data_IF_387459426005
#
_entry.id   IF_387459426005
#
_cell.length_a   1.000
_cell.length_b   1.000
_cell.length_c   1.000
_cell.angle_alpha   90.00
_cell.angle_beta   90.00
_cell.angle_gamma   90.00
#
_symmetry.space_group_name_H-M   'P 1'
#
loop_
_entity.id
_entity.type
_entity.pdbx_description
1 polymer ?
#
# COMPACT_ATOMS: atom_id res chain seq x y z
N UNK A 1 8.00 21.77 15.99
CA UNK A 1 6.43 21.41 16.49
C UNK A 1 6.04 20.86 17.65
N UNK A 2 5.25 19.46 17.40
CA UNK A 2 5.03 18.65 18.42
C UNK A 2 5.28 18.09 19.45
N UNK A 3 6.82 18.68 19.64
CA UNK A 3 7.69 18.22 20.88
C UNK A 3 6.91 18.22 22.32
N UNK A 4 6.44 19.74 22.43
CA UNK A 4 6.23 20.21 23.79
C UNK A 4 4.55 19.99 23.97
N UNK A 5 2.90 19.48 23.02
CA UNK A 5 2.20 19.88 22.97
C UNK A 5 1.57 18.40 23.10
N UNK A 6 0.37 18.65 23.80
CA UNK A 6 -0.55 16.98 24.53
C UNK A 6 -0.84 16.37 22.75
N UNK A 7 -0.79 14.87 22.65
CA UNK A 7 -1.60 15.00 21.37
C UNK A 7 -3.12 14.79 21.56
N UNK A 8 -3.38 14.89 20.48
CA UNK A 8 -4.65 15.84 19.64
C UNK A 8 -5.61 14.21 20.19
N UNK A 9 -6.97 14.48 19.81
CA UNK A 9 -7.72 13.18 19.83
C UNK A 9 -8.39 13.57 18.85
N UNK A 10 -8.39 12.85 17.65
CA UNK A 10 -8.74 12.94 16.34
C UNK A 10 -9.59 11.63 15.68
N UNK A 11 -10.11 10.91 17.15
CA UNK A 11 -10.53 9.35 16.91
C UNK A 11 -12.40 10.10 15.72
N UNK A 12 -12.49 11.13 15.77
CA UNK A 12 -13.73 11.26 14.74
C UNK A 12 -13.12 11.58 13.45
N UNK A 13 -12.42 12.29 13.48
CA UNK A 13 -12.07 12.75 12.25
C UNK A 13 -11.05 11.43 11.56
N UNK A 14 -10.25 10.29 12.16
CA UNK A 14 -9.73 9.34 11.49
C UNK A 14 -11.25 8.65 11.11
N UNK A 15 -12.00 8.20 11.95
CA UNK A 15 -12.96 7.13 11.71
C UNK A 15 -13.61 8.05 9.86
N UNK A 16 -13.81 9.24 10.35
CA UNK A 16 -14.64 10.09 9.09
C UNK A 16 -13.78 9.89 7.71
N UNK A 17 -12.29 9.86 8.12
CA UNK A 17 -11.42 9.36 6.98
C UNK A 17 -11.37 8.13 6.48
N UNK A 18 -11.48 7.56 7.37
CA UNK A 18 -11.09 6.04 7.07
C UNK A 18 -12.52 5.27 5.97
N UNK A 19 -13.69 5.74 6.62
CA UNK A 19 -14.76 5.65 5.40
C UNK A 19 -14.85 6.25 4.49
N UNK A 20 -14.07 7.49 4.37
CA UNK A 20 -14.17 8.11 2.89
C UNK A 20 -13.39 7.61 1.91
N UNK A 21 -12.02 7.14 2.60
CA UNK A 21 -11.45 6.28 2.16
C UNK A 21 -11.31 4.67 1.31
N UNK A 22 -12.03 4.42 2.17
CA UNK A 22 -13.30 3.03 1.92
C UNK A 22 -14.06 3.00 0.52
N UNK A 23 -14.96 4.53 0.50
CA UNK A 23 -15.53 4.87 -0.27
C UNK A 23 -14.63 5.40 -1.61
N UNK A 24 -14.10 5.75 -1.68
CA UNK A 24 -13.22 6.07 -2.62
C UNK A 24 -12.37 5.50 -3.68
N UNK A 25 -11.61 4.60 -2.72
CA UNK A 25 -10.81 2.93 -3.29
C UNK A 25 -12.14 2.26 -3.70
N UNK A 26 -13.59 1.49 -2.99
CA UNK A 26 -14.58 1.11 -3.93
C UNK A 26 -14.64 1.76 -5.19
N UNK A 27 -14.97 3.16 -4.90
CA UNK A 27 -15.43 3.49 -6.67
C UNK A 27 -14.62 3.69 -7.50
N UNK A 28 -12.96 3.87 -7.12
CA UNK A 28 -12.12 3.39 -8.42
C UNK A 28 -12.28 1.92 -8.76
N UNK A 29 -12.18 1.24 -8.00
CA UNK A 29 -12.03 -0.37 -7.98
C UNK A 29 -13.27 -0.49 -9.45
N UNK A 30 -14.52 -0.62 -8.64
CA UNK A 30 -15.61 -0.64 -9.38
C UNK A 30 -15.45 0.21 -10.96
N UNK A 31 -15.46 1.83 -11.22
CA UNK A 31 -14.93 2.37 -11.91
C UNK A 31 -14.06 1.84 -13.05
N UNK A 32 -13.08 1.46 -12.39
CA UNK A 32 -11.88 1.23 -13.78
C UNK A 32 -12.17 -0.26 -13.72
N UNK A 33 -12.61 -1.27 -12.97
CA UNK A 33 -12.87 -2.64 -13.57
C UNK A 33 -14.22 -2.89 -14.08
N UNK A 34 -14.92 -2.26 -14.12
CA UNK A 34 -16.00 -2.28 -14.99
C UNK A 34 -15.84 -1.86 -15.72
N UNK A 35 -15.29 -0.28 -16.79
CA UNK A 35 -14.71 0.45 -18.21
C UNK A 35 -13.59 -0.20 -18.59
N UNK A 36 -12.59 -0.63 -17.91
CA UNK A 36 -11.77 -1.22 -18.35
C UNK A 36 -11.95 -2.68 -18.77
N UNK A 37 -12.18 -3.49 -17.88
CA UNK A 37 -12.68 -5.11 -17.74
C UNK A 37 -13.69 -5.33 -18.55
N UNK A 38 -14.54 -5.46 -17.88
CA UNK A 38 -15.53 -5.77 -17.78
C UNK A 38 -16.68 -5.63 -19.25
N UNK A 39 -16.45 -3.87 -19.55
CA UNK A 39 -16.82 -4.04 -21.16
C UNK A 39 -16.48 -4.21 -21.93
N UNK A 40 -14.70 -5.13 -22.12
CA UNK A 40 -13.96 -5.23 -22.59
C UNK A 40 -13.13 -4.61 -23.36
N UNK A 41 -12.88 -3.62 -22.71
CA UNK A 41 -11.83 -2.47 -23.64
C UNK A 41 -10.60 -2.31 -23.74
N UNK A 42 -9.96 -2.85 -22.42
CA UNK A 42 -8.69 -3.49 -22.20
C UNK A 42 -8.61 -4.93 -22.05
N UNK A 43 -8.08 -5.47 -22.09
CA UNK A 43 -6.81 -7.10 -21.96
C UNK A 43 -6.51 -6.75 -21.20
N UNK A 44 -6.81 -7.69 -19.77
CA UNK A 44 -6.91 -7.93 -18.58
C UNK A 44 -5.16 -8.13 -18.36
N UNK A 45 -4.36 -8.78 -19.03
CA UNK A 45 -3.32 -9.12 -19.16
C UNK A 45 -2.34 -9.21 -20.17
N UNK A 46 -2.64 -8.52 -21.22
CA UNK A 46 -1.50 -8.50 -22.02
C UNK A 46 -2.55 -7.01 -22.75
N UNK A 47 -2.67 -5.52 -22.23
CA UNK A 47 -2.54 -4.36 -22.39
C UNK A 47 -1.20 -3.66 -22.56
N UNK A 48 -1.63 -2.84 -23.67
CA UNK A 48 -0.43 -1.85 -24.17
C UNK A 48 -0.77 -0.19 -23.35
N UNK A 49 -0.04 0.84 -23.93
CA UNK A 49 0.05 2.24 -23.94
C UNK A 49 -0.99 2.45 -24.68
N UNK A 50 -2.15 2.75 -24.04
CA UNK A 50 -3.10 3.79 -25.05
C UNK A 50 -3.21 5.49 -25.16
N UNK A 51 -3.13 5.63 -26.61
CA UNK A 51 -2.85 7.03 -26.42
C UNK A 51 -3.97 7.63 -26.83
N UNK A 52 -5.17 6.61 -27.24
CA UNK A 52 -6.69 7.51 -27.74
C UNK A 52 -7.52 8.25 -27.30
N UNK A 53 -8.27 8.64 -28.28
CA UNK A 53 -9.31 9.84 -27.29
C UNK A 53 -10.50 9.19 -27.06
N UNK A 54 -10.41 7.65 -27.63
CA UNK A 54 -11.91 7.33 -27.50
C UNK A 54 -12.58 7.55 -25.69
N UNK A 55 -13.92 7.65 -25.67
CA UNK A 55 -14.47 8.25 -24.90
C UNK A 55 -14.24 7.36 -23.58
N UNK A 56 -14.49 5.96 -24.00
CA UNK A 56 -13.74 4.89 -22.73
C UNK A 56 -12.51 5.25 -22.19
N UNK A 57 -11.55 5.36 -22.69
CA UNK A 57 -9.75 6.14 -22.85
C UNK A 57 -10.47 7.70 -21.67
N UNK A 58 -10.62 8.27 -22.45
CA UNK A 58 -10.96 9.67 -21.44
C UNK A 58 -11.52 9.36 -20.38
N UNK A 59 -12.69 9.08 -20.16
CA UNK A 59 -13.34 8.38 -18.95
C UNK A 59 -12.11 7.76 -18.20
N UNK A 60 -11.09 6.48 -18.46
CA UNK A 60 -10.30 6.08 -17.56
C UNK A 60 -9.42 7.17 -17.23
N UNK A 61 -9.47 8.26 -18.22
CA UNK A 61 -7.95 9.27 -17.87
C UNK A 61 -8.38 10.23 -16.78
N UNK A 62 -10.10 10.86 -16.95
CA UNK A 62 -10.13 11.11 -15.83
C UNK A 62 -10.62 10.86 -14.52
N UNK A 63 -10.79 8.94 -14.40
CA UNK A 63 -10.59 8.74 -13.08
C UNK A 63 -9.68 8.38 -12.29
N UNK A 64 -8.80 8.11 -13.20
CA UNK A 64 -6.89 8.08 -12.82
C UNK A 64 -6.30 9.81 -12.35
N UNK A 65 -6.88 10.66 -12.71
CA UNK A 65 -6.88 11.82 -11.90
C UNK A 65 -7.64 11.79 -10.76
N UNK A 66 -8.79 11.09 -10.96
CA UNK A 66 -8.79 10.85 -9.27
C UNK A 66 -8.44 9.91 -8.52
N UNK A 67 -7.62 8.90 -8.96
CA UNK A 67 -6.90 8.02 -8.04
C UNK A 67 -5.72 8.43 -8.18
N UNK A 68 -5.05 9.50 -8.64
CA UNK A 68 -3.82 10.15 -8.14
C UNK A 68 -3.94 11.37 -6.83
N UNK A 69 -5.47 12.08 -7.17
CA UNK A 69 -5.65 12.97 -5.84
C UNK A 69 -5.89 11.94 -4.48
N UNK A 70 -6.75 10.74 -4.63
CA UNK A 70 -7.04 9.92 -3.53
C UNK A 70 -5.34 9.72 -2.73
N UNK A 71 -4.35 8.82 -3.92
CA UNK A 71 -3.34 8.69 -3.81
C UNK A 71 -2.56 9.76 -2.62
N UNK A 72 -2.52 10.98 -3.39
CA UNK A 72 -2.27 12.53 -2.13
C UNK A 72 -2.69 12.33 -1.26
N UNK A 73 -3.90 12.49 -0.79
CA UNK A 73 -4.73 12.36 0.46
C UNK A 73 -4.32 11.23 1.59
N UNK A 74 -3.62 10.15 1.25
CA UNK A 74 -3.06 9.33 1.69
C UNK A 74 -2.01 9.59 2.33
N UNK A 75 -1.27 10.76 1.72
CA UNK A 75 0.00 11.61 2.59
C UNK A 75 -0.47 11.94 4.12
N UNK A 76 -2.01 12.63 4.46
CA UNK A 76 -2.72 13.16 5.32
C UNK A 76 -2.17 12.12 6.51
N UNK A 77 -2.41 10.71 6.50
CA UNK A 77 -2.11 9.90 7.32
C UNK A 77 -0.75 10.49 8.09
N UNK A 78 0.44 10.62 7.40
CA UNK A 78 1.63 10.97 8.19
C UNK A 78 1.15 11.77 9.46
N UNK A 79 0.49 13.02 8.74
CA UNK A 79 -0.38 14.26 9.80
C UNK A 79 -0.68 13.54 10.71
N UNK A 80 -1.54 12.49 10.61
CA UNK A 80 -2.35 12.05 11.69
C UNK A 80 -1.59 11.65 12.55
N UNK A 81 -0.24 10.69 12.31
CA UNK A 81 0.28 9.81 12.95
C UNK A 81 1.19 11.18 13.77
N UNK A 82 1.65 11.93 13.09
CA UNK A 82 2.93 12.78 14.04
C UNK A 82 1.81 13.93 14.81
N UNK A 83 0.02 13.95 14.44
CA UNK A 83 -0.60 14.56 15.77
C UNK A 83 -0.92 14.05 16.97
N UNK A 84 -0.76 12.75 16.73
CA UNK A 84 -1.01 11.70 17.37
C UNK A 84 0.11 11.40 18.69
N UNK A 85 1.33 11.87 18.58
CA UNK A 85 2.42 10.93 18.87
C UNK A 85 2.68 10.10 18.27
N UNK A 86 2.47 9.22 17.40
CA UNK A 86 2.35 7.71 16.51
C UNK A 86 3.50 7.19 15.85
N UNK A 87 4.91 8.42 16.51
CA UNK A 87 5.98 7.83 15.72
C UNK A 87 6.34 6.88 15.23
N UNK A 88 6.43 5.97 15.95
CA UNK A 88 6.34 4.39 15.35
C UNK A 88 5.70 4.10 14.40
N UNK A 89 4.91 4.54 13.56
CA UNK A 89 3.91 4.71 12.48
C UNK A 89 4.33 4.75 11.05
N UNK A 90 5.30 6.18 11.56
CA UNK A 90 5.60 6.96 10.59
C UNK A 90 7.21 6.03 10.25
N UNK A 91 6.83 4.73 9.73
CA UNK A 91 7.71 4.00 9.12
C UNK A 91 8.82 4.85 7.64
N UNK A 92 10.35 4.37 7.58
CA UNK A 92 10.29 4.61 6.17
C UNK A 92 9.76 4.25 5.43
N UNK A 93 9.50 2.50 5.12
CA UNK A 93 8.57 2.36 4.52
C UNK A 93 7.44 2.69 3.86
N UNK A 94 6.49 3.33 4.77
CA UNK A 94 5.15 3.84 4.93
C UNK A 94 5.80 5.42 3.95
N UNK A 95 6.40 6.33 4.16
CA UNK A 95 6.80 7.54 3.74
C UNK A 95 7.27 7.32 1.81
N UNK A 96 8.32 6.19 2.01
CA UNK A 96 8.75 6.22 0.92
C UNK A 96 7.70 5.39 -0.02
N UNK A 97 6.76 4.83 0.25
CA UNK A 97 5.42 3.78 -0.49
C UNK A 97 4.55 5.03 -1.05
N UNK A 98 4.20 6.08 -0.11
CA UNK A 98 2.99 6.96 -0.54
C UNK A 98 3.67 7.85 -1.42
N UNK A 99 4.81 8.52 -0.98
CA UNK A 99 5.61 9.12 -2.00
C UNK A 99 5.74 9.10 -3.39
N UNK A 100 6.47 7.42 -3.57
CA UNK A 100 6.70 6.83 -4.68
C UNK A 100 5.24 6.63 -5.45
N UNK A 101 4.24 5.94 -4.46
CA UNK A 101 3.11 5.51 -5.34
C UNK A 101 2.03 6.67 -6.42
N UNK A 102 2.18 8.43 -5.19
CA UNK A 102 1.78 9.16 -5.86
C UNK A 102 2.99 9.61 -6.94
N UNK A 103 3.70 9.60 -6.84
CA UNK A 103 4.86 9.97 -8.05
C UNK A 103 4.76 9.16 -9.43
N UNK A 104 4.85 8.10 -9.21
CA UNK A 104 4.65 6.68 -10.27
C UNK A 104 3.46 7.04 -11.12
N UNK A 105 2.37 7.45 -10.32
CA UNK A 105 0.76 7.22 -10.53
C UNK A 105 0.65 8.54 -11.87
N UNK A 106 1.19 9.66 -11.34
CA UNK A 106 1.15 11.52 -11.96
C UNK A 106 2.70 10.61 -13.59
N UNK A 107 3.15 9.78 -13.21
CA UNK A 107 4.39 9.64 -14.35
C UNK A 107 3.40 8.76 -15.28
N UNK A 108 2.36 7.57 -14.95
CA UNK A 108 1.60 6.86 -15.69
C UNK A 108 0.71 7.28 -16.68
N UNK A 109 -0.46 8.82 -15.57
CA UNK A 109 -1.08 9.62 -16.45
C UNK A 109 -0.55 10.36 -17.42
N UNK A 110 0.80 11.06 -17.28
CA UNK A 110 1.38 11.51 -18.44
C UNK A 110 1.70 11.07 -19.40
N UNK A 111 1.71 9.95 -19.65
CA UNK A 111 3.10 9.19 -20.52
C UNK A 111 2.20 8.10 -20.92
N UNK A 112 0.95 8.15 -20.94
CA UNK A 112 -0.22 6.83 -21.22
C UNK A 112 -0.21 5.64 -20.91
N UNK A 113 0.53 5.36 -19.99
CA UNK A 113 0.81 4.16 -19.01
C UNK A 113 -0.14 4.10 -18.40
N UNK A 114 -1.65 4.82 -18.35
CA UNK A 114 -2.36 4.34 -17.29
C UNK A 114 -3.20 3.26 -17.74
N UNK A 115 -3.31 2.66 -19.09
CA UNK A 115 -4.09 1.89 -19.70
C UNK A 115 -3.40 0.26 -18.80
N UNK A 116 -2.68 0.69 -19.01
CA UNK A 116 -1.27 -0.85 -18.32
C UNK A 116 -1.54 -0.85 -16.93
N UNK A 117 -1.40 0.33 -15.97
CA UNK A 117 -2.23 0.35 -14.68
C UNK A 117 -3.27 -0.03 -14.16
N UNK A 118 -4.39 0.17 -15.23
CA UNK A 118 -5.77 -0.34 -14.71
C UNK A 118 -6.04 -1.32 -14.04
N UNK A 119 -5.16 -2.38 -14.66
CA UNK A 119 -4.84 -3.78 -13.54
C UNK A 119 -4.47 -3.36 -12.26
N UNK A 120 -3.70 -2.75 -11.74
CA UNK A 120 -2.50 -2.10 -10.82
C UNK A 120 -3.48 -1.53 -10.08
N UNK A 121 -4.45 -0.79 -10.33
CA UNK A 121 -5.02 0.41 -9.73
C UNK A 121 -6.30 -0.58 -9.12
N UNK A 122 -6.74 -1.28 -10.21
CA UNK A 122 -8.08 -2.03 -9.42
C UNK A 122 -7.77 -2.90 -8.05
N UNK A 123 -6.89 -4.37 -8.42
CA UNK A 123 -5.76 -4.66 -7.29
C UNK A 123 -5.40 -3.35 -6.26
N UNK A 124 -4.66 -2.72 -6.14
CA UNK A 124 -4.14 -1.73 -4.94
C UNK A 124 -5.57 -1.17 -4.52
N UNK A 125 -6.68 -0.39 -5.26
CA UNK A 125 -7.62 0.10 -4.78
C UNK A 125 -8.80 -1.10 -3.81
N UNK A 126 -8.56 -2.12 -4.38
CA UNK A 126 -8.94 -3.20 -3.43
C UNK A 126 -8.66 -3.66 -2.47
N UNK A 127 -7.22 -3.88 -2.36
CA UNK A 127 -6.32 -4.10 -0.98
C UNK A 127 -6.46 -2.63 -0.47
N UNK A 128 -6.24 -1.44 -0.16
CA UNK A 128 -6.72 -0.71 0.35
C UNK A 128 -8.32 -0.30 1.00
N UNK A 129 -9.32 -1.15 0.06
CA UNK A 129 -10.77 -0.71 0.94
C UNK A 129 -10.68 -2.17 2.03
N UNK A 130 -9.86 -3.15 1.77
CA UNK A 130 -9.64 -3.84 3.23
C UNK A 130 -9.14 -3.51 3.92
N UNK A 131 -7.87 -2.75 3.80
CA UNK A 131 -6.95 -1.77 4.97
C UNK A 131 -7.64 -0.62 5.47
N UNK A 132 -8.27 -0.12 4.78
CA UNK A 132 -8.98 1.36 5.17
C UNK A 132 -10.01 0.73 5.98
N UNK A 133 -10.76 -0.14 5.87
CA UNK A 133 -12.30 -0.98 6.42
C UNK A 133 -11.49 -1.70 7.69
N UNK A 134 -9.87 -2.19 7.87
CA UNK A 134 -9.39 -2.70 8.81
C UNK A 134 -8.92 -1.65 9.96
N UNK A 135 -8.41 -0.44 9.49
CA UNK A 135 -8.11 0.85 10.39
C UNK A 135 -9.62 1.46 10.66
N UNK A 136 -10.25 1.67 9.74
CA UNK A 136 -12.10 2.15 10.25
C UNK A 136 -12.17 1.12 12.08
N UNK A 137 -12.30 0.10 11.38
CA UNK A 137 -12.40 -0.89 12.76
C UNK A 137 -12.13 -0.80 14.12
N UNK A 138 -10.82 -0.59 13.64
CA UNK A 138 -9.45 -0.55 15.02
C UNK A 138 -9.77 1.23 15.29
N UNK A 139 -10.47 1.80 14.73
CA UNK A 139 -10.33 3.41 15.06
C UNK A 139 -11.81 3.62 16.24
N UNK A 140 -12.89 2.43 16.09
CA UNK A 140 -13.49 2.44 16.97
C UNK A 140 -13.55 1.93 18.36
N UNK A 141 -12.36 1.34 18.82
CA UNK A 141 -11.70 1.21 20.09
C UNK A 141 -11.39 -0.26 20.61
N UNK A 142 -11.01 -0.60 21.83
CA UNK A 142 -10.42 -1.60 22.24
C UNK A 142 -11.72 -2.68 21.99
N UNK A 143 -13.01 -2.61 22.24
CA UNK A 143 -14.23 -3.64 22.26
C UNK A 143 -13.88 -4.37 20.75
N UNK A 144 -13.62 -3.27 19.30
CA UNK A 144 -13.42 -3.96 18.21
C UNK A 144 -11.90 -4.52 18.05
N UNK A 145 -10.88 -3.73 18.60
CA UNK A 145 -10.15 -4.26 18.15
C UNK A 145 -9.11 -5.75 18.98
N UNK A 146 -9.86 -6.35 19.56
CA UNK A 146 -9.53 -7.76 20.08
C UNK A 146 -10.34 -8.87 19.04
N UNK A 147 -11.51 -8.36 18.22
CA UNK A 147 -11.90 -9.63 17.02
C UNK A 147 -10.74 -9.19 15.75
N UNK A 148 -10.40 -8.19 15.31
CA UNK A 148 -9.09 -7.84 14.42
C UNK A 148 -8.20 -8.94 14.50
N UNK A 149 -7.92 -10.02 14.56
CA UNK A 149 -6.83 -11.13 14.36
C UNK A 149 -6.84 -11.33 12.86
N UNK A 150 -7.32 -10.74 12.01
CA UNK A 150 -6.78 -10.77 10.95
C UNK A 150 -5.70 -9.96 9.99
N UNK A 151 -5.72 -9.25 10.90
CA UNK A 151 -3.94 -8.36 10.32
C UNK A 151 -3.38 -8.85 9.70
N UNK A 152 -2.59 -9.80 9.93
CA UNK A 152 -1.71 -10.73 9.28
C UNK A 152 -1.92 -11.21 8.13
N UNK A 153 -3.27 -11.99 7.72
CA UNK A 153 -3.45 -12.15 6.46
C UNK A 153 -3.97 -10.83 5.72
N UNK A 154 -4.00 -9.57 5.97
CA UNK A 154 -3.95 -8.53 5.42
C UNK A 154 -2.68 -8.29 4.56
N UNK A 155 -1.67 -7.89 5.32
CA UNK A 155 -0.27 -8.15 4.79
C UNK A 155 -0.28 -9.41 3.99
N UNK A 156 -0.44 -10.53 4.31
CA UNK A 156 -0.66 -11.58 3.29
C UNK A 156 -0.91 -11.13 2.03
N UNK A 157 -1.96 -10.75 1.99
CA UNK A 157 -2.86 -10.77 0.64
C UNK A 157 -2.12 -9.21 -0.26
N UNK A 158 -1.62 -8.49 0.59
CA UNK A 158 -0.59 -7.31 -0.07
C UNK A 158 0.51 -7.91 -0.82
N UNK A 159 1.24 -8.64 -0.17
CA UNK A 159 2.58 -10.04 -0.66
C UNK A 159 1.90 -10.61 -1.74
N UNK A 160 1.12 -11.43 -1.75
CA UNK A 160 0.60 -12.03 -2.84
C UNK A 160 0.32 -10.80 -4.20
N UNK A 161 -1.07 -9.98 -3.91
CA UNK A 161 -0.93 -8.59 -4.62
C UNK A 161 0.47 -8.35 -5.47
N UNK A 162 1.42 -8.43 -4.87
CA UNK A 162 2.75 -7.63 -5.37
C UNK A 162 3.16 -8.97 -6.45
N UNK A 163 3.10 -10.11 -6.03
CA UNK A 163 3.54 -11.42 -6.88
C UNK A 163 2.49 -11.34 -8.02
N UNK A 164 1.49 -11.10 -8.51
CA UNK A 164 0.27 -11.29 -8.85
C UNK A 164 0.93 -10.04 -10.37
N UNK A 165 0.86 -9.04 -9.82
CA UNK A 165 1.42 -7.38 -10.30
C UNK A 165 3.19 -7.86 -11.32
N UNK A 166 4.05 -8.83 -10.57
CA UNK A 166 5.22 -8.88 -10.73
C UNK A 166 5.10 -9.97 -12.15
N UNK A 167 4.54 -11.05 -12.12
CA UNK A 167 4.47 -11.88 -12.70
C UNK A 167 3.59 -11.61 -14.17
N UNK A 168 2.63 -10.28 -13.96
CA UNK A 168 1.95 -9.71 -15.40
C UNK A 168 2.93 -9.11 -15.98
N UNK A 169 3.59 -7.82 -15.00
CA UNK A 169 4.69 -7.23 -15.62
C UNK A 169 5.56 -8.28 -16.35
N UNK A 170 6.12 -9.10 -15.65
CA UNK A 170 6.90 -9.81 -16.54
C UNK A 170 6.49 -10.21 -17.91
N UNK A 171 5.50 -10.87 -18.12
CA UNK A 171 5.03 -10.96 -18.99
C UNK A 171 4.64 -9.82 -20.32
N UNK A 172 4.42 -8.63 -19.90
CA UNK A 172 3.88 -7.61 -20.52
C UNK A 172 5.43 -7.26 -21.21
N UNK A 173 6.45 -7.01 -20.38
CA UNK A 173 7.86 -6.89 -20.89
C UNK A 173 8.25 -8.26 -21.42
N UNK A 174 8.00 -8.79 -21.82
CA UNK A 174 8.05 -9.73 -22.67
C UNK A 174 7.34 -10.21 -23.87
N UNK A 175 6.03 -9.35 -23.81
CA UNK A 175 5.21 -9.66 -24.87
C UNK A 175 5.23 -8.09 -25.79
N UNK A 176 5.36 -7.23 -24.88
CA UNK A 176 5.18 -6.24 -25.74
C UNK A 176 6.93 -5.56 -26.56
N UNK A 177 8.03 -5.83 -26.02
CA UNK A 177 9.48 -5.95 -26.85
C UNK A 177 9.22 -4.15 -26.41
N UNK A 178 11.02 -3.86 -27.27
CA UNK A 178 11.15 -2.64 -27.19
C UNK A 178 10.05 -1.68 -28.31
N UNK A 179 9.91 -0.76 -28.49
CA UNK A 179 10.12 0.26 -27.51
C UNK A 179 9.17 0.71 -26.07
N UNK A 180 7.91 -0.66 -26.59
CA UNK A 180 6.93 0.09 -25.83
C UNK A 180 6.74 -0.71 -24.49
N UNK A 181 8.21 -1.51 -24.17
CA UNK A 181 8.49 -1.97 -22.57
C UNK A 181 9.02 -1.21 -21.62
N UNK A 182 9.11 0.41 -21.86
CA UNK A 182 10.22 0.95 -20.73
C UNK A 182 8.66 1.22 -19.68
N UNK A 183 7.41 1.27 -20.07
CA UNK A 183 6.80 1.57 -18.85
C UNK A 183 6.29 0.21 -17.99
N UNK A 184 6.30 -0.92 -18.67
CA UNK A 184 5.96 -1.77 -18.13
C UNK A 184 7.33 -2.35 -17.02
N UNK A 185 8.46 -2.20 -17.80
CA UNK A 185 9.93 -2.37 -17.15
C UNK A 185 10.09 -1.18 -15.72
N UNK A 186 8.83 -0.37 -15.43
CA UNK A 186 9.07 0.76 -14.81
C UNK A 186 8.38 0.52 -13.58
N UNK A 187 7.39 0.00 -14.17
CA UNK A 187 6.26 -0.80 -13.08
C UNK A 187 7.18 -2.02 -12.38
N UNK A 188 7.33 -2.89 -13.15
CA UNK A 188 8.08 -3.96 -12.58
C UNK A 188 9.36 -3.62 -11.25
N UNK A 189 10.41 -2.61 -11.75
CA UNK A 189 10.70 -2.29 -10.62
C UNK A 189 9.98 -1.63 -9.33
N UNK A 190 8.99 -0.67 -9.22
CA UNK A 190 8.40 -0.41 -8.14
C UNK A 190 7.71 -1.36 -7.86
N UNK A 191 7.27 -2.19 -8.51
CA UNK A 191 6.35 -3.87 -7.73
C UNK A 191 7.56 -4.58 -6.98
N UNK A 192 8.75 -4.52 -7.30
CA UNK A 192 9.65 -5.28 -6.82
C UNK A 192 10.08 -4.53 -5.63
N UNK A 193 10.39 -3.50 -5.39
CA UNK A 193 11.09 -2.86 -4.42
C UNK A 193 9.98 -2.54 -3.43
N UNK A 194 8.55 -2.52 -3.42
CA UNK A 194 7.42 -2.46 -2.50
C UNK A 194 7.55 -4.14 -2.30
N UNK A 195 7.55 -5.27 -3.41
CA UNK A 195 7.28 -6.62 -2.78
C UNK A 195 8.40 -7.05 -1.55
N UNK A 196 9.95 -6.38 -1.77
CA UNK A 196 11.11 -6.65 -0.96
C UNK A 196 11.08 -5.75 0.62
N UNK A 197 10.56 -4.25 0.68
CA UNK A 197 10.40 -3.67 1.51
C UNK A 197 8.66 -4.66 2.03
N UNK A 198 7.94 -4.86 1.83
CA UNK A 198 6.39 -5.44 2.70
C UNK A 198 6.84 -6.56 3.08
N UNK A 199 8.10 -7.31 2.54
CA UNK A 199 8.48 -9.00 2.94
C UNK A 199 9.10 -8.74 3.90
N UNK A 200 10.30 -7.62 4.50
CA UNK A 200 10.74 -7.75 4.74
C UNK A 200 10.35 -6.86 6.59
N UNK A 201 9.08 -5.83 6.23
CA UNK A 201 8.10 -6.03 7.32
C UNK A 201 7.56 -6.98 7.95
N UNK A 202 7.06 -7.93 6.98
CA UNK A 202 5.92 -9.05 7.49
C UNK A 202 7.16 -9.61 8.24
N UNK A 203 8.35 -10.46 7.68
CA UNK A 203 9.32 -10.75 8.43
C UNK A 203 9.45 -10.93 9.68
N UNK A 204 9.78 -9.22 10.13
CA UNK A 204 10.19 -8.49 10.63
C UNK A 204 8.91 -8.13 12.13
N UNK A 205 8.01 -8.13 12.02
CA UNK A 205 6.53 -8.26 12.41
C UNK A 205 5.86 -9.71 13.29
N UNK A 206 6.12 -10.46 12.14
CA UNK A 206 5.57 -11.76 12.36
C UNK A 206 6.35 -12.55 12.39
N UNK A 207 7.50 -13.14 11.40
CA UNK A 207 8.65 -14.32 11.86
C UNK A 207 9.75 -14.26 13.04
N UNK A 208 10.24 -13.16 13.15
CA UNK A 208 11.55 -12.70 13.66
C UNK A 208 11.12 -12.86 15.37
N UNK A 209 11.27 -14.03 15.69
CA UNK A 209 11.27 -14.63 16.90
C UNK A 209 12.89 -13.62 17.96
N UNK A 210 13.22 -12.37 17.16
CA UNK A 210 14.33 -12.09 17.17
C UNK A 210 14.53 -11.93 19.14
N UNK A 211 14.96 -12.53 19.85
CA UNK A 211 15.24 -12.51 21.12
C UNK A 211 15.73 -11.08 21.31
N UNK A 212 15.21 -10.27 22.27
CA UNK A 212 15.75 -8.91 22.31
C UNK A 212 16.97 -9.21 23.14
N UNK A 213 18.23 -9.17 22.42
CA UNK A 213 19.60 -9.22 23.00
C UNK A 213 18.93 -7.59 24.21
N UNK A 214 18.84 -7.98 25.48
CA UNK A 214 19.09 -7.31 26.56
C UNK A 214 20.00 -6.81 26.71
N UNK A 215 20.80 -5.49 26.18
CA UNK A 215 22.09 -4.66 26.08
C UNK A 215 22.12 -4.66 27.84
N UNK A 216 22.81 -5.77 28.69
CA UNK A 216 23.85 -5.79 29.69
C UNK A 216 24.47 -4.56 30.30
N UNK A 217 23.94 -3.42 30.56
CA UNK A 217 24.57 -2.21 30.78
C UNK A 217 25.65 -2.91 31.92
N UNK A 218 26.91 -2.67 31.33
CA UNK A 218 28.06 -3.07 31.51
C UNK A 218 28.83 -2.76 32.79
N UNK A 219 28.47 -3.74 33.91
CA UNK A 219 29.00 -3.85 34.96
C UNK A 219 29.02 -5.42 35.98
N UNK A 220 30.18 -6.07 35.42
CA UNK A 220 30.67 -7.43 36.27
C UNK A 220 31.42 -8.11 34.73
N UNK A 221 32.78 -8.33 35.09
CA UNK A 221 33.27 -8.97 33.91
C UNK A 221 33.09 -10.71 34.54
N UNK A 222 32.09 -11.25 34.73
CA UNK A 222 32.40 -12.78 34.74
C UNK A 222 30.65 -12.67 35.17
N UNK A 223 29.82 -13.25 33.93
CA UNK A 223 28.68 -14.05 33.79
C UNK A 223 28.72 -14.44 32.67
N UNK A 224 28.54 -16.14 32.92
CA UNK A 224 28.48 -17.38 32.10
C UNK A 224 26.80 -17.21 31.24
N UNK A 225 26.83 -17.33 29.95
CA UNK A 225 25.61 -17.36 29.12
C UNK A 225 24.60 -18.29 29.23
N UNK A 226 23.51 -17.62 29.89
CA UNK A 226 22.22 -18.60 30.36
C UNK A 226 20.91 -17.78 29.12
N UNK A 227 20.84 -19.05 27.94
CA UNK A 227 19.78 -18.90 27.31
C UNK A 227 18.69 -19.23 28.06
N UNK A 228 17.89 -18.26 28.77
CA UNK A 228 16.46 -18.20 28.95
C UNK A 228 15.30 -18.03 28.04
N UNK A 229 14.94 -19.16 27.78
CA UNK A 229 13.81 -19.00 26.76
C UNK A 229 12.33 -18.52 27.33
N UNK A 230 11.99 -17.92 26.91
CA UNK A 230 10.95 -16.99 27.09
C UNK A 230 10.01 -17.20 26.69
N UNK A 231 8.73 -18.55 26.74
CA UNK A 231 7.50 -18.74 25.91
C UNK A 231 6.66 -18.13 25.71
N UNK A 232 6.34 -17.57 24.81
CA UNK A 232 5.23 -16.63 24.29
C UNK A 232 4.30 -17.14 24.32
N UNK A 233 3.04 -16.76 25.11
CA UNK A 233 1.31 -17.15 25.04
C UNK A 233 0.74 -16.37 24.62
#
# INVERSE_FOLDING_TARGET
MMKNAKPFDLRHVILCYNAAMVLANLAIATRVGYYAFVTGHYHIFLQGPDLSTRPTTMLLLQVSWWYLMLRLSECIETVFFVLRKKFNQVSGLHVFHHVSVAFCTYFYITYGGFSIACFETVFNSTVHVMMYAYYFLAALGPGIQKHLWWKKYLTRFQLVQFIVMIVRNCCLVYTLGMPYSSLPLFMLSQCVIFFVQFLSFYIRSYKSNMVRVIKCDGSSPDAHWKDEQVKAN
#
